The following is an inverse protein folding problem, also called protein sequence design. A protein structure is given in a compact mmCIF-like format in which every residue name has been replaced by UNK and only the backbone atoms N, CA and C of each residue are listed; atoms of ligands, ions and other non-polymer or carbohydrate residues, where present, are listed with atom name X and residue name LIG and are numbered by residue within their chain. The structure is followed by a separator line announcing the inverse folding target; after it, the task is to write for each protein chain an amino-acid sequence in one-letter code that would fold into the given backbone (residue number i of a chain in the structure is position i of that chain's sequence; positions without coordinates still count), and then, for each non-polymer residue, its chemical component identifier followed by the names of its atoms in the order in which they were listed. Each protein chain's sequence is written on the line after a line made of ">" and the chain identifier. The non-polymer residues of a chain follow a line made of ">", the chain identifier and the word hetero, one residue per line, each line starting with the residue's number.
data_IF_687284902368
#
_entry.id   IF_687284902368
#
_cell.length_a   1.000
_cell.length_b   1.000
_cell.length_c   1.000
_cell.angle_alpha   90.00
_cell.angle_beta   90.00
_cell.angle_gamma   90.00
#
_symmetry.space_group_name_H-M   'P 1'
#
loop_
_entity.id
_entity.type
_entity.pdbx_description
1 polymer ?
#
# COMPACT_ATOMS: atom_id res chain seq x y z
N UNK A 1 59.61 8.64 -38.66
CA UNK A 1 61.07 7.52 -38.52
C UNK A 1 60.65 7.36 -36.72
N UNK A 2 60.92 6.07 -36.88
CA UNK A 2 59.75 4.51 -37.42
C UNK A 2 59.74 3.51 -35.89
N UNK A 3 58.25 3.56 -36.26
CA UNK A 3 58.22 1.59 -35.83
C UNK A 3 58.60 0.97 -35.13
N UNK A 4 58.38 0.12 -33.98
CA UNK A 4 57.96 -1.06 -34.15
C UNK A 4 56.89 -1.24 -32.92
N UNK A 5 55.52 -2.72 -33.71
CA UNK A 5 55.67 -3.99 -33.93
C UNK A 5 55.99 -4.75 -32.31
N UNK A 6 55.10 -5.86 -31.92
CA UNK A 6 54.03 -6.49 -32.24
C UNK A 6 53.61 -7.74 -31.22
N UNK A 7 52.82 -7.42 -30.99
CA UNK A 7 52.42 -9.04 -29.74
C UNK A 7 50.91 -9.46 -29.63
N UNK A 8 50.26 -9.95 -30.71
CA UNK A 8 48.77 -10.58 -30.74
C UNK A 8 48.91 -11.97 -29.65
N UNK A 9 48.11 -12.54 -28.77
CA UNK A 9 47.88 -13.54 -28.16
C UNK A 9 46.17 -14.13 -28.74
N UNK A 10 45.99 -14.62 -29.25
CA UNK A 10 44.50 -14.71 -29.78
C UNK A 10 43.51 -16.14 -28.27
N UNK A 11 42.41 -15.68 -28.15
CA UNK A 11 41.63 -16.29 -27.42
C UNK A 11 40.13 -16.95 -27.85
N UNK A 12 40.31 -18.17 -28.70
CA UNK A 12 39.17 -18.87 -29.72
C UNK A 12 38.41 -18.80 -28.72
N UNK A 13 36.87 -18.32 -28.76
CA UNK A 13 35.47 -18.33 -28.52
C UNK A 13 34.76 -20.02 -29.20
N UNK A 14 35.14 -20.79 -28.62
CA UNK A 14 34.27 -21.93 -28.69
C UNK A 14 32.59 -21.89 -27.77
N UNK A 15 31.90 -21.47 -28.41
CA UNK A 15 30.88 -21.42 -28.11
C UNK A 15 30.02 -23.24 -27.67
N UNK A 16 29.36 -23.19 -26.97
CA UNK A 16 28.67 -24.54 -27.01
C UNK A 16 27.54 -24.33 -25.76
N UNK A 17 26.53 -24.10 -26.64
CA UNK A 17 24.71 -24.01 -25.48
C UNK A 17 25.01 -25.63 -25.27
N UNK A 18 24.36 -25.52 -24.06
CA UNK A 18 24.45 -26.82 -22.72
C UNK A 18 22.33 -26.32 -23.06
N UNK A 19 22.13 -27.55 -23.57
CA UNK A 19 20.23 -27.75 -24.01
C UNK A 19 20.46 -28.91 -22.47
N UNK A 20 19.51 -28.27 -21.21
CA UNK A 20 19.09 -29.62 -20.25
C UNK A 20 17.96 -30.10 -20.71
N UNK A 21 18.23 -31.47 -20.62
CA UNK A 21 16.88 -32.11 -21.20
C UNK A 21 16.81 -32.70 -19.71
N UNK A 22 15.38 -32.33 -19.29
CA UNK A 22 14.73 -32.71 -17.75
C UNK A 22 15.03 -34.19 -18.42
N UNK A 23 15.17 -35.41 -17.39
CA UNK A 23 14.85 -36.96 -18.18
C UNK A 23 13.41 -37.15 -16.54
N UNK A 24 12.45 -37.69 -16.84
CA UNK A 24 11.56 -38.28 -16.10
C UNK A 24 12.33 -39.21 -16.19
N UNK A 25 12.33 -40.26 -14.77
CA UNK A 25 12.36 -41.79 -14.53
C UNK A 25 11.44 -41.86 -13.99
N UNK A 26 10.21 -42.64 -13.82
CA UNK A 26 9.16 -43.25 -13.17
C UNK A 26 9.54 -44.74 -12.83
N UNK A 27 9.44 -45.67 -11.74
CA UNK A 27 8.83 -46.62 -11.58
C UNK A 27 9.51 -47.23 -10.16
N UNK A 28 8.90 -48.41 -9.70
CA UNK A 28 7.96 -49.13 -9.22
C UNK A 28 7.93 -49.60 -7.84
N UNK A 29 6.99 -49.78 -6.84
CA UNK A 29 7.06 -50.95 -6.18
C UNK A 29 5.61 -50.35 -4.69
N UNK A 30 4.18 -50.94 -5.04
CA UNK A 30 3.62 -51.38 -3.89
C UNK A 30 3.18 -50.47 -2.39
N UNK A 31 2.63 -50.67 -2.07
CA UNK A 31 1.01 -51.46 -2.28
C UNK A 31 0.13 -50.73 -0.76
N UNK A 32 -0.88 -50.31 -1.11
CA UNK A 32 -2.25 -50.49 0.34
C UNK A 32 -3.42 -49.08 0.25
N UNK A 33 -4.59 -48.88 -0.80
CA UNK A 33 -5.59 -49.17 -0.79
C UNK A 33 -6.21 -47.72 0.95
N UNK A 34 -7.10 -47.17 0.15
CA UNK A 34 -8.22 -46.81 1.00
C UNK A 34 -9.38 -45.84 -0.34
N UNK A 35 -10.64 -46.41 -0.41
CA UNK A 35 -11.39 -46.44 -1.29
C UNK A 35 -11.98 -44.71 -0.71
N UNK A 36 -12.60 -43.82 -1.75
CA UNK A 36 -13.82 -42.74 -1.40
C UNK A 36 -13.96 -41.55 -2.64
N UNK A 37 -14.56 -42.01 -3.34
CA UNK A 37 -15.65 -41.49 -4.18
C UNK A 37 -15.43 -40.10 -4.58
N UNK A 38 -14.69 -39.59 -5.50
CA UNK A 38 -14.97 -38.08 -6.13
C UNK A 38 -15.53 -37.99 -7.23
N UNK A 39 -16.75 -37.67 -7.67
CA UNK A 39 -17.56 -37.25 -8.89
C UNK A 39 -16.78 -36.55 -10.31
N UNK A 40 -17.46 -37.23 -11.02
CA UNK A 40 -16.61 -36.53 -12.38
C UNK A 40 -17.02 -35.58 -12.77
N UNK A 41 -16.25 -34.79 -13.52
CA UNK A 41 -16.19 -33.55 -14.34
C UNK A 41 -16.96 -33.73 -15.68
N UNK A 42 -18.33 -33.14 -15.77
CA UNK A 42 -18.80 -32.88 -17.19
C UNK A 42 -18.46 -31.20 -17.60
N UNK A 43 -17.70 -31.00 -18.62
CA UNK A 43 -17.99 -30.07 -19.24
C UNK A 43 -19.26 -29.91 -20.17
N UNK A 44 -20.22 -28.79 -20.26
CA UNK A 44 -21.06 -28.60 -21.58
C UNK A 44 -21.16 -27.11 -21.41
N UNK A 45 -20.47 -26.32 -22.43
CA UNK A 45 -21.11 -25.60 -22.84
C UNK A 45 -23.06 -25.61 -23.61
N UNK A 46 -23.13 -24.76 -23.74
CA UNK A 46 -24.38 -24.01 -24.34
C UNK A 46 -25.34 -22.63 -24.46
N UNK A 47 -24.97 -22.11 -25.53
CA UNK A 47 -25.67 -20.93 -26.06
C UNK A 47 -27.33 -20.87 -25.52
N UNK A 48 -28.16 -19.69 -25.10
CA UNK A 48 -29.01 -19.47 -26.24
C UNK A 48 -29.52 -17.89 -25.41
N UNK A 49 -29.30 -17.11 -26.38
CA UNK A 49 -29.83 -15.59 -26.53
C UNK A 49 -31.17 -15.91 -26.92
N UNK A 50 -32.24 -15.63 -26.34
CA UNK A 50 -33.43 -15.02 -26.82
C UNK A 50 -34.30 -13.90 -26.72
N UNK A 51 -34.39 -13.61 -27.73
CA UNK A 51 -35.22 -12.56 -28.11
C UNK A 51 -36.15 -12.53 -27.70
N UNK A 52 -37.28 -11.27 -27.32
CA UNK A 52 -38.49 -10.79 -27.73
C UNK A 52 -39.29 -9.88 -26.68
N UNK A 53 -39.44 -9.13 -26.61
CA UNK A 53 -40.95 -8.02 -26.67
C UNK A 53 -41.89 -7.92 -27.89
N UNK A 54 -43.09 -7.77 -27.24
CA UNK A 54 -43.93 -6.08 -27.62
C UNK A 54 -45.36 -6.09 -26.54
N UNK A 55 -45.57 -4.90 -26.61
CA UNK A 55 -46.75 -4.55 -26.91
C UNK A 55 -47.95 -5.11 -26.22
N UNK A 56 -48.29 -4.25 -24.74
CA UNK A 56 -48.96 -3.07 -24.75
C UNK A 56 -50.76 -3.08 -24.80
N UNK A 57 -51.34 -2.64 -23.64
CA UNK A 57 -52.83 -2.24 -24.03
C UNK A 57 -53.42 -1.16 -22.88
N UNK A 58 -54.07 -0.05 -23.05
CA UNK A 58 -53.99 1.19 -22.49
C UNK A 58 -55.02 1.22 -21.23
N UNK A 59 -55.04 2.03 -20.59
CA UNK A 59 -56.01 2.61 -19.74
C UNK A 59 -55.21 3.71 -19.07
N UNK A 60 -56.00 5.59 -19.40
CA UNK A 60 -55.64 6.45 -18.84
C UNK A 60 -56.96 6.69 -17.85
N UNK A 61 -56.86 7.96 -17.19
CA UNK A 61 -56.49 8.43 -15.63
C UNK A 61 -57.19 8.00 -14.78
N UNK A 62 -56.54 7.60 -13.43
CA UNK A 62 -57.35 8.62 -12.33
C UNK A 62 -56.84 8.99 -11.74
N UNK A 63 -57.30 10.67 -11.40
CA UNK A 63 -56.21 11.55 -10.27
C UNK A 63 -56.28 10.36 -8.82
N UNK A 64 -54.64 11.15 -8.60
CA UNK A 64 -54.58 10.25 -7.58
C UNK A 64 -53.27 11.29 -6.70
N UNK A 65 -53.45 11.79 -5.50
CA UNK A 65 -52.43 12.75 -5.24
C UNK A 65 -51.31 12.34 -4.70
N UNK A 66 -50.31 13.41 -5.52
CA UNK A 66 -48.90 12.97 -4.88
C UNK A 66 -48.36 13.30 -3.52
N UNK A 67 -48.28 12.70 -2.58
CA UNK A 67 -47.91 12.66 -1.29
C UNK A 67 -46.38 12.89 -1.49
N UNK A 68 -46.09 13.91 -1.76
CA UNK A 68 -44.77 14.22 -1.37
C UNK A 68 -44.48 14.08 -0.32
N UNK A 69 -43.41 12.57 -0.67
CA UNK A 69 -42.12 12.57 0.50
C UNK A 69 -41.24 13.63 0.96
N UNK A 70 -40.98 13.91 1.87
CA UNK A 70 -39.63 14.27 1.76
C UNK A 70 -38.58 13.81 1.60
N UNK A 71 -37.92 14.31 0.30
CA UNK A 71 -36.29 13.56 -0.05
C UNK A 71 -35.64 13.25 1.16
N UNK A 72 -35.42 12.42 2.00
CA UNK A 72 -33.86 12.08 2.12
C UNK A 72 -32.78 13.28 1.72
N UNK A 73 -32.17 13.97 2.33
CA UNK A 73 -31.71 14.97 2.34
C UNK A 73 -30.21 14.34 2.53
N UNK A 74 -29.86 13.73 1.44
CA UNK A 74 -28.23 13.12 1.19
C UNK A 74 -27.79 14.22 1.32
N UNK A 75 -27.10 14.34 2.18
CA UNK A 75 -26.12 15.87 2.92
C UNK A 75 -25.02 15.32 1.15
N UNK A 76 -24.43 16.40 1.32
CA UNK A 76 -23.50 16.61 0.24
C UNK A 76 -21.82 15.84 0.82
N UNK A 77 -21.39 15.00 0.45
CA UNK A 77 -19.94 14.44 0.43
C UNK A 77 -19.26 15.66 1.61
N UNK A 78 -19.35 15.47 2.76
CA UNK A 78 -18.29 16.23 3.83
C UNK A 78 -17.15 16.33 2.98
N UNK A 79 -16.72 17.46 2.65
CA UNK A 79 -15.03 17.79 2.76
C UNK A 79 -14.17 17.14 4.07
N UNK A 80 -13.14 16.11 3.92
CA UNK A 80 -12.57 15.48 4.20
C UNK A 80 -12.44 16.51 6.39
N UNK A 81 -12.99 15.48 7.09
CA UNK A 81 -12.54 16.45 8.28
C UNK A 81 -11.37 16.54 8.60
N UNK A 82 -11.31 18.38 8.46
CA UNK A 82 -9.91 18.91 7.74
C UNK A 82 -8.87 18.83 9.32
N UNK A 83 -8.66 17.30 10.13
CA UNK A 83 -7.82 17.61 10.70
C UNK A 83 -6.60 17.56 10.38
N UNK A 84 -5.76 18.47 9.55
CA UNK A 84 -4.59 18.23 9.32
C UNK A 84 -3.90 19.01 9.84
N UNK A 85 -3.16 17.79 10.82
CA UNK A 85 -1.83 18.28 12.16
C UNK A 85 -1.26 19.57 11.49
N UNK A 86 -1.36 21.02 11.85
CA UNK A 86 -0.63 21.65 11.50
C UNK A 86 0.48 21.66 11.93
N UNK A 87 1.75 21.77 11.18
CA UNK A 87 2.95 21.81 11.50
C UNK A 87 3.38 23.17 12.38
N UNK A 88 2.86 24.37 12.45
CA UNK A 88 2.89 25.27 13.03
C UNK A 88 2.31 24.73 14.49
N UNK A 89 1.09 24.12 14.94
CA UNK A 89 1.05 24.20 16.14
C UNK A 89 0.57 22.47 16.51
N UNK A 90 2.33 21.39 16.44
CA UNK A 90 2.15 20.06 16.84
C UNK A 90 1.29 19.49 17.81
N UNK A 91 0.49 19.30 17.61
CA UNK A 91 -0.59 18.07 18.75
C UNK A 91 -0.11 17.06 19.43
N UNK A 92 -0.37 16.91 20.54
CA UNK A 92 0.16 16.00 21.21
C UNK A 92 -0.60 14.20 20.74
N UNK A 93 -0.08 13.39 20.33
CA UNK A 93 -0.88 12.31 20.16
C UNK A 93 -1.62 11.76 21.38
N UNK A 94 -1.38 11.89 22.69
CA UNK A 94 -2.03 11.61 23.70
C UNK A 94 -3.22 12.08 23.12
N UNK A 95 -3.72 13.44 23.03
CA UNK A 95 -4.60 14.33 23.11
C UNK A 95 -5.51 13.96 21.96
N UNK A 96 -4.79 13.52 20.75
CA UNK A 96 -5.19 13.37 19.51
C UNK A 96 -5.98 11.60 19.31
N UNK A 97 -5.55 10.86 20.21
CA UNK A 97 -6.02 9.79 20.46
C UNK A 97 -7.25 9.69 21.14
N UNK A 98 -7.66 10.49 21.99
CA UNK A 98 -8.54 10.71 23.12
C UNK A 98 -9.92 11.21 22.12
N UNK A 99 -9.68 11.58 20.85
CA UNK A 99 -10.46 11.76 19.71
C UNK A 99 -11.28 11.04 18.89
N UNK A 100 -10.25 10.04 19.03
CA UNK A 100 -10.33 9.00 17.92
C UNK A 100 -11.61 8.06 18.81
N UNK A 101 -12.46 7.25 17.19
CA UNK A 101 -13.53 6.97 17.16
C UNK A 101 -13.10 5.62 17.35
N UNK A 102 -13.76 4.34 18.45
CA UNK A 102 -13.70 2.91 18.77
C UNK A 102 -14.92 2.41 17.89
N UNK A 103 -14.56 1.81 17.08
CA UNK A 103 -15.26 0.74 16.50
C UNK A 103 -14.60 -0.46 15.91
N UNK A 104 -15.47 -1.64 16.10
CA UNK A 104 -14.94 -2.37 15.57
C UNK A 104 -14.57 -2.25 13.62
N UNK A 105 -14.08 -3.52 13.08
CA UNK A 105 -13.77 -3.30 11.51
C UNK A 105 -15.19 -3.28 10.75
N UNK A 106 -15.18 -2.41 10.03
CA UNK A 106 -16.37 -2.37 8.86
C UNK A 106 -16.32 -3.53 8.09
N UNK A 107 -15.12 -4.64 7.37
CA UNK A 107 -15.04 -5.48 6.97
C UNK A 107 -13.88 -6.06 7.64
N UNK A 108 -14.12 -7.91 6.76
CA UNK A 108 -12.78 -8.78 6.84
C UNK A 108 -12.25 -8.43 5.12
N UNK A 109 -12.70 -8.06 4.28
CA UNK A 109 -12.15 -7.53 3.04
C UNK A 109 -10.70 -7.28 3.00
N UNK A 110 -9.81 -7.47 2.03
CA UNK A 110 -8.77 -6.56 1.90
C UNK A 110 -9.07 -5.36 0.83
N UNK A 111 -8.38 -4.39 0.93
CA UNK A 111 -7.95 -3.57 0.09
C UNK A 111 -8.14 -3.78 -1.27
N UNK A 112 -8.95 -3.52 -2.39
CA UNK A 112 -8.47 -3.32 -3.52
C UNK A 112 -7.15 -2.20 -3.77
N UNK A 113 -5.68 -2.15 -3.61
CA UNK A 113 -5.26 -0.59 -4.27
C UNK A 113 -5.57 0.08 -5.80
N UNK A 114 -6.38 -0.86 -6.41
CA UNK A 114 -6.98 -0.08 -7.54
C UNK A 114 -7.79 1.12 -7.39
N UNK A 115 -8.83 0.84 -6.16
CA UNK A 115 -9.53 2.07 -5.44
C UNK A 115 -9.20 3.28 -5.28
N UNK A 116 -7.71 3.01 -4.92
CA UNK A 116 -7.01 4.36 -3.74
C UNK A 116 -6.05 5.34 -5.44
N UNK A 117 -6.55 4.59 -6.18
CA UNK A 117 -5.92 5.86 -7.48
C UNK A 117 -4.34 5.24 -7.88
N UNK A 118 -3.71 5.86 -9.14
CA UNK A 118 -2.52 5.40 -9.67
C UNK A 118 -1.49 5.41 -8.61
N UNK A 119 -1.40 6.78 -7.44
CA UNK A 119 -0.54 6.64 -6.43
C UNK A 119 -0.49 5.29 -5.35
N UNK A 120 -1.82 4.49 -5.26
CA UNK A 120 -1.78 3.74 -4.61
C UNK A 120 -0.73 2.40 -5.22
N UNK A 121 -0.24 2.00 -6.10
CA UNK A 121 0.64 1.50 -7.23
C UNK A 121 2.07 1.96 -7.30
N UNK A 122 2.35 3.07 -6.53
CA UNK A 122 3.68 3.91 -6.84
C UNK A 122 4.16 4.20 -8.38
N UNK A 123 3.38 4.71 -9.23
CA UNK A 123 3.56 4.43 -10.57
C UNK A 123 4.43 5.53 -10.61
N UNK A 124 5.31 5.06 -12.04
CA UNK A 124 6.22 5.77 -12.51
C UNK A 124 7.72 6.91 -11.36
N UNK A 125 8.25 5.34 -11.29
CA UNK A 125 9.76 6.19 -10.85
C UNK A 125 10.85 6.86 -11.29
N UNK A 126 10.27 7.20 -12.88
CA UNK A 126 10.91 8.38 -12.96
C UNK A 126 10.13 9.58 -13.44
N UNK A 127 9.36 9.49 -12.79
CA UNK A 127 8.75 10.73 -12.24
C UNK A 127 8.77 11.52 -11.14
N UNK A 128 8.48 12.89 -10.81
CA UNK A 128 8.81 13.83 -9.52
C UNK A 128 7.50 13.54 -8.86
N UNK A 129 7.02 12.26 -8.31
CA UNK A 129 5.95 12.14 -7.39
C UNK A 129 6.10 11.56 -6.14
N UNK A 130 5.55 11.86 -5.25
CA UNK A 130 5.32 11.67 -3.73
C UNK A 130 6.50 10.25 -3.07
N UNK A 131 6.57 9.37 -4.18
CA UNK A 131 7.20 8.34 -4.06
C UNK A 131 9.04 8.39 -4.07
N UNK A 132 9.33 8.67 -5.22
CA UNK A 132 11.06 9.73 -5.44
C UNK A 132 10.81 10.75 -4.57
N UNK A 133 9.99 11.50 -3.95
CA UNK A 133 10.37 12.59 -2.99
C UNK A 133 10.48 11.89 -1.24
N UNK A 134 9.29 10.49 -1.06
CA UNK A 134 9.82 9.73 0.20
C UNK A 134 11.32 9.09 0.27
N UNK A 135 11.77 8.34 -1.32
CA UNK A 135 13.18 7.83 -1.14
C UNK A 135 14.44 8.87 -1.25
N UNK A 136 13.86 10.09 -1.77
CA UNK A 136 14.85 11.16 -1.22
C UNK A 136 15.40 11.55 0.10
N UNK A 137 13.87 11.81 0.66
CA UNK A 137 13.90 12.02 1.92
C UNK A 137 14.20 11.16 3.14
N UNK A 138 13.93 10.08 2.68
CA UNK A 138 14.76 9.02 3.93
C UNK A 138 15.78 8.12 3.16
N UNK A 139 16.78 8.25 2.06
CA UNK A 139 17.79 7.85 1.99
C UNK A 139 18.68 8.61 1.95
N UNK A 140 20.29 7.97 2.30
CA UNK A 140 21.32 8.36 2.20
C UNK A 140 21.79 8.50 1.36
N UNK A 141 23.42 8.91 0.77
CA UNK A 141 24.31 8.61 -0.33
C UNK A 141 23.65 7.91 -1.77
N UNK A 142 22.23 9.34 -1.70
CA UNK A 142 21.66 9.29 -2.72
C UNK A 142 22.11 9.79 -4.23
N UNK A 143 21.90 8.08 -5.58
CA UNK A 143 22.20 8.53 -6.49
C UNK A 143 21.48 9.04 -7.26
N UNK A 144 20.80 9.55 -8.75
CA UNK A 144 20.04 9.92 -9.57
C UNK A 144 19.65 9.42 -10.28
N UNK A 145 19.29 9.25 -11.17
CA UNK A 145 19.15 8.38 -12.50
C UNK A 145 19.35 9.59 -13.61
N UNK A 146 20.25 9.25 -14.27
CA UNK A 146 20.35 10.93 -15.46
C UNK A 146 19.48 10.86 -16.37
N UNK A 147 19.10 11.58 -16.90
CA UNK A 147 17.82 11.55 -17.54
C UNK A 147 16.54 12.19 -17.31
N UNK A 148 16.42 11.49 -15.58
CA UNK A 148 15.08 11.81 -15.30
C UNK A 148 14.86 13.30 -14.31
N UNK A 149 15.67 14.52 -14.75
CA UNK A 149 15.66 15.34 -14.41
C UNK A 149 15.85 15.60 -12.30
N UNK A 150 16.34 14.64 -12.30
CA UNK A 150 16.40 14.41 -10.73
C UNK A 150 15.57 13.56 -9.93
N UNK A 151 14.98 13.17 -10.67
CA UNK A 151 13.19 12.66 -10.40
C UNK A 151 13.36 10.78 -10.04
N UNK A 152 14.15 10.30 -10.91
CA UNK A 152 14.71 8.80 -10.53
C UNK A 152 15.87 8.60 -9.61
N UNK A 153 15.41 7.85 -8.65
CA UNK A 153 16.48 7.43 -7.78
C UNK A 153 17.09 6.03 -8.33
N UNK A 154 18.74 5.81 -8.37
CA UNK A 154 19.17 4.63 -8.97
C UNK A 154 19.76 3.84 -8.09
N UNK A 155 20.23 4.55 -6.76
CA UNK A 155 20.96 4.09 -5.83
C UNK A 155 20.92 4.50 -4.43
N UNK A 156 20.77 4.17 -2.90
CA UNK A 156 21.32 5.14 -1.64
C UNK A 156 21.25 3.98 -1.08
N UNK A 157 21.03 4.24 0.37
CA UNK A 157 21.32 3.44 1.58
C UNK A 157 20.17 3.90 2.63
N UNK A 158 19.23 3.00 3.25
CA UNK A 158 18.15 3.29 3.92
C UNK A 158 18.75 2.76 5.39
N UNK A 159 18.85 3.83 6.05
CA UNK A 159 18.43 3.33 7.47
C UNK A 159 17.33 3.38 8.20
N UNK A 160 16.78 1.76 7.96
CA UNK A 160 15.36 1.31 8.25
C UNK A 160 14.78 1.82 9.44
N UNK A 161 13.93 2.84 9.09
CA UNK A 161 13.19 3.06 10.63
C UNK A 161 12.50 2.06 11.26
N UNK A 162 12.23 1.04 11.14
CA UNK A 162 11.51 -0.52 11.46
C UNK A 162 12.52 -1.32 11.83
N UNK A 163 14.08 -1.38 11.44
CA UNK A 163 14.57 -2.37 12.25
C UNK A 163 15.74 -1.36 12.93
N UNK A 164 16.11 -0.31 12.73
CA UNK A 164 17.49 0.02 12.83
C UNK A 164 18.70 -0.36 12.13
N UNK A 165 18.38 -0.76 11.02
CA UNK A 165 19.61 -2.30 10.18
C UNK A 165 19.58 -1.09 8.84
N UNK A 166 20.79 -0.91 8.12
CA UNK A 166 21.02 -0.51 6.93
C UNK A 166 21.24 -1.30 5.95
N UNK A 167 19.88 -1.05 4.88
CA UNK A 167 19.80 -1.57 3.75
C UNK A 167 19.64 -1.18 2.53
N UNK A 168 20.89 -1.84 1.58
CA UNK A 168 21.16 -0.79 0.13
C UNK A 168 19.97 -1.13 -0.54
N UNK A 169 19.35 0.18 -1.00
CA UNK A 169 18.62 0.32 -2.26
C UNK A 169 18.86 0.53 -3.66
N UNK A 170 18.79 -0.46 -4.40
CA UNK A 170 19.13 0.13 -5.35
C UNK A 170 18.15 -0.61 -6.66
N UNK A 171 18.05 0.53 -7.46
CA UNK A 171 16.40 0.64 -8.42
C UNK A 171 16.92 -0.74 -8.65
N UNK A 172 15.67 -1.64 -8.65
CA UNK A 172 15.48 -3.05 -9.59
C UNK A 172 15.14 -2.77 -11.24
N UNK A 173 15.96 -3.61 -11.51
CA UNK A 173 16.38 -3.35 -13.32
C UNK A 173 15.41 -4.53 -13.60
N UNK A 174 14.88 -5.63 -13.12
CA UNK A 174 14.16 -6.33 -13.07
C UNK A 174 14.13 -7.48 -12.12
N UNK A 175 14.07 -6.87 -10.36
CA UNK A 175 14.87 -7.52 -9.13
C UNK A 175 13.59 -7.76 -8.34
N UNK A 176 13.48 -8.56 -7.04
CA UNK A 176 13.02 -8.30 -5.85
C UNK A 176 13.28 -6.89 -5.30
N UNK A 177 12.49 -6.10 -4.79
CA UNK A 177 12.67 -4.33 -4.02
C UNK A 177 13.30 -5.31 -2.88
N UNK A 178 14.56 -4.50 -2.03
CA UNK A 178 15.18 -4.30 -0.64
C UNK A 178 14.54 -3.14 -0.29
N UNK A 179 14.26 -2.18 -0.88
CA UNK A 179 13.40 -1.09 0.06
C UNK A 179 12.34 -0.50 -0.64
N UNK A 180 11.23 -0.32 0.05
CA UNK A 180 9.57 -0.10 -0.32
C UNK A 180 8.93 1.29 0.16
N UNK A 181 8.26 1.95 -0.37
CA UNK A 181 7.79 2.54 0.15
C UNK A 181 6.43 2.69 0.98
N UNK A 182 6.72 2.18 2.12
CA UNK A 182 5.46 1.86 3.06
C UNK A 182 4.39 2.66 3.34
N UNK A 183 3.38 2.43 3.84
CA UNK A 183 1.94 3.32 4.29
C UNK A 183 2.13 2.99 5.71
N UNK A 184 2.27 4.10 6.62
CA UNK A 184 2.06 4.00 8.31
C UNK A 184 0.84 2.91 8.75
N UNK A 185 -0.15 4.26 8.25
CA UNK A 185 -1.48 3.18 8.10
C UNK A 185 -1.77 2.40 6.81
N UNK A 186 -1.93 1.42 6.79
CA UNK A 186 -1.58 0.75 5.38
C UNK A 186 -2.87 0.67 4.72
N UNK A 187 -3.05 0.31 3.34
CA UNK A 187 -4.46 0.95 2.66
C UNK A 187 -5.38 -0.59 3.35
N UNK A 188 -4.82 -1.90 3.88
CA UNK A 188 -5.78 -2.42 3.95
C UNK A 188 -6.30 -2.08 5.57
N UNK A 189 -5.48 -1.51 6.61
CA UNK A 189 -6.32 -1.21 7.71
C UNK A 189 -6.94 -0.07 7.53
N UNK A 190 -6.84 0.66 6.81
CA UNK A 190 -7.63 2.21 6.32
C UNK A 190 -9.15 1.47 6.11
N UNK A 191 -9.27 0.64 4.85
CA UNK A 191 -10.31 -0.05 4.32
C UNK A 191 -11.14 -0.36 5.77
N UNK A 192 -10.18 -1.37 6.60
CA UNK A 192 -11.29 -1.83 7.51
C UNK A 192 -11.45 -0.89 8.36
N UNK A 193 -10.59 0.68 8.84
CA UNK A 193 -11.67 1.43 10.12
C UNK A 193 -12.06 2.52 9.49
N UNK A 194 -12.65 2.00 8.13
CA UNK A 194 -13.86 3.15 7.02
C UNK A 194 -13.31 3.76 5.73
N UNK A 195 -12.10 3.55 5.29
CA UNK A 195 -11.48 4.13 4.02
C UNK A 195 -12.65 3.38 2.75
N UNK A 196 -12.94 2.54 2.94
CA UNK A 196 -14.44 1.82 2.25
C UNK A 196 -15.46 2.89 2.01
N UNK A 197 -15.74 3.69 2.59
CA UNK A 197 -16.68 4.62 2.52
C UNK A 197 -15.92 5.75 1.81
N UNK A 198 -14.79 6.09 1.84
CA UNK A 198 -14.53 7.12 1.32
C UNK A 198 -14.73 7.63 -0.59
N UNK A 199 -14.61 8.87 -0.50
CA UNK A 199 -14.97 9.01 -1.96
C UNK A 199 -13.76 8.48 -2.66
N UNK A 200 -13.44 8.50 -4.52
CA UNK A 200 -12.44 8.11 -4.60
C UNK A 200 -10.80 9.59 -4.95
N UNK A 201 -11.65 10.77 -4.32
CA UNK A 201 -10.83 11.67 -4.41
C UNK A 201 -9.49 11.46 -2.62
N UNK A 202 -10.84 10.80 -1.56
CA UNK A 202 -10.31 10.98 -0.29
C UNK A 202 -9.21 9.57 0.09
N UNK A 203 -9.66 8.58 -0.92
CA UNK A 203 -8.73 7.32 -1.24
C UNK A 203 -7.26 7.71 -1.76
N UNK A 204 -7.30 8.22 -3.04
CA UNK A 204 -6.27 9.03 -3.71
C UNK A 204 -5.50 10.09 -2.57
N UNK A 205 -6.22 10.94 -2.06
CA UNK A 205 -5.53 11.93 -1.10
C UNK A 205 -4.80 10.64 -0.11
N UNK A 206 -5.23 9.62 0.73
CA UNK A 206 -5.03 8.94 1.61
C UNK A 206 -3.67 8.36 1.11
N UNK A 207 -3.90 7.85 0.01
CA UNK A 207 -2.77 7.04 -0.59
C UNK A 207 -1.21 7.43 -0.91
N UNK A 208 -1.80 8.78 -1.29
CA UNK A 208 -0.72 9.89 -1.70
C UNK A 208 -0.20 10.52 -0.66
N UNK A 209 -0.60 10.54 0.50
CA UNK A 209 -0.26 11.39 2.02
C UNK A 209 1.22 10.89 2.25
N UNK A 210 2.33 12.16 2.07
CA UNK A 210 3.69 12.03 2.55
C UNK A 210 3.68 11.46 4.20
N UNK A 211 2.65 12.28 4.67
CA UNK A 211 2.72 11.89 6.63
C UNK A 211 2.46 10.52 6.77
N UNK A 212 1.92 10.07 5.59
CA UNK A 212 1.61 8.42 6.15
C UNK A 212 2.85 7.31 5.11
N UNK A 213 3.48 7.89 4.65
CA UNK A 213 5.11 7.02 4.09
C UNK A 213 6.10 7.34 4.66
N UNK A 214 6.53 6.22 4.56
CA UNK A 214 8.34 5.80 5.00
C UNK A 214 8.60 5.05 4.15
N UNK A 215 10.03 5.26 3.81
CA UNK A 215 11.40 3.80 3.14
C UNK A 215 11.58 2.92 4.27
N UNK A 216 11.15 1.85 3.87
CA UNK A 216 11.29 0.85 4.99
C UNK A 216 11.95 -0.16 4.26
N UNK A 217 12.55 -1.30 4.52
CA UNK A 217 12.82 -2.68 4.33
C UNK A 217 11.65 -3.40 3.62
N UNK A 218 11.49 -3.89 2.67
CA UNK A 218 10.80 -4.46 2.14
C UNK A 218 10.25 -6.05 2.66
N UNK A 219 10.95 -6.49 3.68
CA UNK A 219 10.35 -7.85 4.37
C UNK A 219 9.71 -7.33 5.72
N UNK A 220 10.16 -6.30 6.33
CA UNK A 220 9.22 -5.80 7.02
C UNK A 220 8.05 -5.07 6.37
N UNK A 221 7.97 -4.54 5.64
CA UNK A 221 6.35 -4.15 5.02
C UNK A 221 5.74 -4.97 4.83
N UNK A 222 6.21 -6.28 4.20
CA UNK A 222 5.47 -7.66 3.97
C UNK A 222 5.19 -7.95 5.48
N UNK A 223 5.95 -8.37 6.41
CA UNK A 223 5.38 -8.42 7.56
C UNK A 223 4.33 -7.95 8.19
N UNK A 224 4.45 -5.82 8.20
CA UNK A 224 3.52 -5.74 8.64
C UNK A 224 2.23 -6.01 8.09
N UNK A 225 2.29 -5.97 6.46
CA UNK A 225 1.23 -6.47 5.65
C UNK A 225 0.25 -5.00 6.18
N UNK A 226 -0.83 -5.41 6.25
CA UNK A 226 -2.61 -4.78 6.78
C UNK A 226 -2.91 -4.73 8.65
N UNK A 227 -2.10 -5.28 8.99
CA UNK A 227 -2.11 -5.51 10.38
C UNK A 227 -2.12 -3.76 11.19
N UNK A 228 -2.46 -3.63 12.05
CA UNK A 228 -2.84 -2.70 13.01
C UNK A 228 -1.87 -2.56 14.35
N UNK A 229 -1.69 -1.32 14.71
CA UNK A 229 -0.79 -1.24 15.99
C UNK A 229 -1.51 -2.21 17.69
N UNK A 230 -2.25 -2.74 16.95
CA UNK A 230 -2.11 -3.99 18.38
C UNK A 230 -1.67 -5.69 17.84
N UNK A 231 -1.41 -5.61 16.79
CA UNK A 231 -1.09 -6.70 16.07
C UNK A 231 0.56 -6.32 15.77
N UNK A 232 1.09 -5.47 15.30
CA UNK A 232 2.53 -5.40 14.58
C UNK A 232 2.79 -3.51 14.51
N UNK A 233 3.54 -3.51 15.64
CA UNK A 233 4.78 -1.88 15.59
C UNK A 233 6.65 -2.52 15.43
N UNK A 234 7.17 -1.77 14.56
CA UNK A 234 8.56 -1.65 14.20
C UNK A 234 9.37 -2.21 15.44
N UNK A 235 10.42 -3.25 15.60
CA UNK A 235 10.89 -3.91 16.58
C UNK A 235 11.88 -2.55 16.52
N UNK A 236 12.26 -1.57 16.17
CA UNK A 236 13.39 -0.35 16.21
C UNK A 236 12.31 0.48 17.43
N UNK A 237 12.93 0.40 18.78
CA UNK A 237 12.21 1.22 19.92
C UNK A 237 12.19 2.47 19.90
N UNK A 238 13.46 3.37 19.33
CA UNK A 238 13.88 4.27 19.13
C UNK A 238 12.63 5.18 17.91
N UNK A 239 11.88 4.18 17.27
CA UNK A 239 10.87 4.71 16.34
C UNK A 239 9.70 4.33 16.69
N UNK A 240 9.43 3.02 17.24
CA UNK A 240 8.05 3.00 18.19
C UNK A 240 6.97 4.43 18.59
N UNK A 241 7.39 5.15 18.94
CA UNK A 241 7.09 6.29 19.36
C UNK A 241 6.63 6.98 18.39
N UNK A 242 7.42 7.42 17.55
CA UNK A 242 7.20 8.10 16.00
C UNK A 242 6.10 7.55 15.53
N UNK A 243 5.84 6.18 15.26
CA UNK A 243 5.21 5.08 14.42
C UNK A 243 3.65 5.24 15.05
N UNK A 244 3.24 5.36 16.56
CA UNK A 244 2.30 5.38 16.86
C UNK A 244 1.89 6.65 17.00
N UNK A 245 2.26 7.55 16.93
CA UNK A 245 1.41 9.01 16.64
C UNK A 245 1.53 9.68 15.32
N UNK A 246 2.30 9.18 14.23
CA UNK A 246 2.27 9.32 13.24
C UNK A 246 0.65 8.37 12.63
N UNK A 247 0.65 6.96 13.42
CA UNK A 247 -0.59 6.20 12.56
C UNK A 247 -1.94 6.93 13.60
N UNK A 248 -1.56 7.29 15.10
CA UNK A 248 -2.77 8.62 15.25
C UNK A 248 -3.04 9.87 14.47
N UNK A 249 -2.24 10.86 14.25
CA UNK A 249 -2.44 11.48 12.88
C UNK A 249 -3.00 11.31 11.65
N UNK A 250 -3.00 10.30 11.14
CA UNK A 250 -3.18 9.79 10.10
C UNK A 250 -4.29 9.25 10.26
N UNK A 251 -5.17 8.32 11.28
CA UNK A 251 -6.09 8.29 11.27
C UNK A 251 -7.05 9.32 11.73
N UNK A 252 -7.03 10.55 12.40
CA UNK A 252 -7.58 11.12 12.95
C UNK A 252 -8.07 12.43 11.89
N UNK A 253 -6.72 12.45 11.23
CA UNK A 253 -7.03 13.57 9.81
C UNK A 253 -7.84 12.92 8.24
N UNK A 254 -8.25 11.60 8.56
CA UNK A 254 -9.08 10.43 8.16
C UNK A 254 -10.54 10.53 8.17
N UNK A 255 -10.41 10.42 9.30
CA UNK A 255 -11.84 9.66 10.08
C UNK A 255 -11.88 8.44 10.45
N UNK A 256 -10.67 7.89 10.08
CA UNK A 256 -10.64 6.24 10.72
C UNK A 256 -11.10 5.84 12.17
N UNK A 257 -11.89 4.96 12.01
CA UNK A 257 -12.17 4.69 12.93
C UNK A 257 -10.88 3.28 13.82
N UNK A 258 -10.75 3.46 15.81
CA UNK A 258 -9.72 2.43 15.91
C UNK A 258 -10.74 1.16 16.26
N UNK A 259 -10.11 0.34 16.68
CA UNK A 259 -10.65 -1.31 17.34
C UNK A 259 -10.13 -0.26 18.65
N UNK A 260 -11.03 -1.41 20.02
CA UNK A 260 -10.40 -1.05 21.39
C UNK A 260 -8.90 -1.92 21.55
N UNK A 261 -8.74 -2.85 20.94
CA UNK A 261 -7.21 -3.10 21.32
C UNK A 261 -6.38 -2.72 20.38
N UNK A 262 -6.46 -1.84 19.54
CA UNK A 262 -5.62 -0.79 18.84
C UNK A 262 -5.97 0.73 19.41
N UNK A 263 -6.40 1.12 20.14
CA UNK A 263 -7.04 1.77 21.20
C UNK A 263 -5.61 1.81 21.88
N UNK A 264 -6.01 0.81 23.03
CA UNK A 264 -4.77 0.30 23.87
C UNK A 264 -3.68 0.03 23.85
N UNK A 265 -3.16 -0.43 22.67
CA UNK A 265 -2.30 -0.63 22.47
C UNK A 265 -1.48 0.57 21.85
N UNK A 266 -2.07 2.00 21.48
CA UNK A 266 -1.51 2.87 21.50
C UNK A 266 -1.21 3.76 22.53
N UNK A 267 -2.29 3.89 23.59
CA UNK A 267 -2.27 4.10 24.73
C UNK A 267 -0.70 3.74 25.67
N UNK A 268 -0.98 2.29 25.77
CA UNK A 268 0.76 1.92 26.01
C UNK A 268 1.62 2.40 25.74
N UNK A 269 1.99 2.51 24.16
CA UNK A 269 3.24 2.88 23.71
C UNK A 269 3.27 4.41 24.05
N UNK A 270 2.38 5.29 24.25
CA UNK A 270 2.51 6.74 24.57
C UNK A 270 2.43 6.70 26.22
N UNK A 271 2.45 5.62 26.99
CA UNK A 271 2.87 6.10 28.52
C UNK A 271 4.41 5.86 28.48
N UNK A 272 5.08 5.25 27.44
CA UNK A 272 6.86 5.52 27.17
C UNK A 272 6.93 6.94 26.86
N UNK A 273 6.35 7.58 25.69
CA UNK A 273 6.43 9.04 25.70
C UNK A 273 5.93 9.65 25.81
N UNK A 274 4.97 10.17 26.38
CA UNK A 274 3.54 11.09 26.91
C UNK A 274 3.63 12.21 26.28
N UNK A 275 4.98 12.94 25.98
CA UNK A 275 5.04 14.31 25.17
C UNK A 275 4.99 13.96 23.76
N UNK A 276 5.54 12.77 23.51
CA UNK A 276 5.12 12.43 21.74
C UNK A 276 3.93 13.54 21.03
N UNK A 277 4.95 13.99 19.97
CA UNK A 277 3.97 15.01 19.45
C UNK A 277 3.72 14.23 17.98
N UNK A 278 2.65 14.43 17.16
CA UNK A 278 2.50 13.87 15.77
C UNK A 278 3.17 14.80 14.40
N UNK A 279 3.72 14.63 14.07
CA UNK A 279 4.47 14.86 12.99
C UNK A 279 3.56 15.43 11.97
N UNK A 280 4.00 17.22 11.91
CA UNK A 280 3.35 17.72 10.80
C UNK A 280 4.19 17.44 9.15
N UNK A 281 4.03 17.53 8.08
CA UNK A 281 4.75 17.73 7.10
C UNK A 281 4.77 19.07 6.83
N UNK A 282 6.47 19.36 6.42
CA UNK A 282 6.97 20.24 6.06
C UNK A 282 7.20 19.72 4.39
N UNK A 283 7.02 19.02 3.69
CA UNK A 283 8.39 18.95 2.14
C UNK A 283 9.40 18.31 2.40
N UNK A 284 9.98 17.96 1.50
CA UNK A 284 11.51 18.41 1.35
C UNK A 284 11.59 19.96 1.24
N UNK A 285 12.80 20.39 1.89
CA UNK A 285 13.21 21.68 2.24
C UNK A 285 13.88 21.49 1.15
N UNK A 286 13.17 23.05 0.26
CA UNK A 286 13.91 23.66 -0.69
C UNK A 286 13.68 23.23 -2.28
N UNK A 287 12.86 23.88 -3.09
CA UNK A 287 12.43 24.77 -4.32
C UNK A 287 12.94 25.60 -4.85
#
# INVERSE_FOLDING_TARGET
>A
MPRTSFGSAGHGASTTARTSLAKCAAAMGALAILAGMMGACTKSSDEAAATSAPAASSAAPAASSAVVTPGASETPPEKLPAVIPNPAHPQSATELLSTLTIAESSTTDKADPAKFGPDAAGLNEDECNVYTDILRRDLVNVGVQPGTSGCGIAYGTLVDSYTGNMVDYARPDAGTKTVVVDRIVSLDNAWASGANQFTDEQRAAFASDPRNMQAVSADQAKEKAGRSAAEWVPANKNFTCQYVARQIGVKATYGLTVTQAEHDAFAQYLQTCPNQLVPGWEGPAGK
#
